data_IF_392481376064
#
_entry.id   IF_392481376064
#
_cell.length_a   1.000
_cell.length_b   1.000
_cell.length_c   1.000
_cell.angle_alpha   90.00
_cell.angle_beta   90.00
_cell.angle_gamma   90.00
#
_symmetry.space_group_name_H-M   'P 1'
#
loop_
_entity.id
_entity.type
_entity.pdbx_description
1 polymer ?
#
# COMPACT_ATOMS: atom_id res chain seq x y z
N UNK A 1 26.57 -2.76 6.87
CA UNK A 1 24.94 -3.35 7.05
C UNK A 1 25.34 -4.35 7.39
N UNK A 2 25.00 -4.90 8.50
CA UNK A 2 24.98 -6.65 8.48
C UNK A 2 23.46 -7.25 8.88
N UNK A 3 23.79 -8.60 7.76
CA UNK A 3 23.06 -9.64 7.37
C UNK A 3 22.67 -10.71 7.85
N UNK A 4 22.05 -10.90 8.75
CA UNK A 4 21.53 -12.08 9.31
C UNK A 4 21.05 -13.18 8.50
N UNK A 5 21.41 -14.45 8.64
CA UNK A 5 21.29 -15.39 7.52
C UNK A 5 19.88 -16.03 8.24
N UNK A 6 18.90 -16.35 8.03
CA UNK A 6 17.74 -17.51 8.34
C UNK A 6 17.51 -18.38 7.49
N UNK A 7 17.30 -19.58 8.07
CA UNK A 7 16.62 -20.86 7.21
C UNK A 7 15.13 -20.16 7.54
N UNK A 8 14.39 -20.19 5.90
CA UNK A 8 12.76 -20.64 6.83
C UNK A 8 12.36 -21.32 5.08
N UNK A 9 11.21 -22.43 5.66
CA UNK A 9 10.11 -23.04 5.34
C UNK A 9 9.27 -22.57 4.25
N UNK A 10 9.45 -22.76 3.14
CA UNK A 10 8.40 -22.18 2.00
C UNK A 10 8.13 -23.15 1.37
N UNK A 11 6.51 -23.07 0.68
CA UNK A 11 6.39 -23.81 -0.25
C UNK A 11 7.49 -24.05 -1.68
N UNK A 12 7.39 -25.30 -2.41
CA UNK A 12 8.15 -25.23 -3.51
C UNK A 12 7.76 -24.67 -4.55
N UNK A 13 6.38 -24.73 -4.76
CA UNK A 13 5.80 -23.57 -5.41
C UNK A 13 6.38 -22.36 -5.79
N UNK A 14 5.78 -21.71 -4.56
CA UNK A 14 6.23 -20.46 -4.40
C UNK A 14 7.62 -19.74 -4.44
N UNK A 15 8.87 -20.48 -3.85
CA UNK A 15 9.95 -20.48 -4.19
C UNK A 15 10.57 -20.60 -5.60
N UNK A 16 9.73 -21.26 -6.62
CA UNK A 16 9.88 -21.30 -8.14
C UNK A 16 9.69 -20.24 -8.97
N UNK A 17 8.80 -19.65 -8.40
CA UNK A 17 8.30 -18.45 -8.91
C UNK A 17 8.69 -16.76 -8.64
N UNK A 18 9.17 -17.46 -6.81
CA UNK A 18 10.62 -16.04 -6.85
C UNK A 18 12.20 -16.35 -7.26
N UNK A 19 12.18 -17.31 -7.85
CA UNK A 19 13.44 -17.70 -8.35
C UNK A 19 13.23 -16.92 -10.17
N UNK A 20 11.96 -17.70 -10.35
CA UNK A 20 11.87 -16.95 -12.06
C UNK A 20 11.42 -15.56 -11.66
N UNK A 21 10.97 -14.66 -10.92
CA UNK A 21 10.95 -13.32 -10.51
C UNK A 21 12.43 -13.02 -10.07
N UNK A 22 13.47 -13.39 -9.82
CA UNK A 22 14.63 -12.83 -9.08
C UNK A 22 15.25 -12.98 -10.57
N UNK A 23 15.38 -14.14 -11.51
CA UNK A 23 15.99 -13.95 -12.84
C UNK A 23 15.62 -12.57 -13.52
N UNK A 24 14.25 -12.46 -13.82
CA UNK A 24 13.93 -11.79 -14.61
C UNK A 24 14.09 -10.12 -14.38
N UNK A 25 14.04 -9.76 -12.94
CA UNK A 25 14.56 -8.66 -12.45
C UNK A 25 15.82 -8.80 -12.37
N UNK A 26 16.82 -9.46 -12.74
CA UNK A 26 18.37 -9.53 -12.64
C UNK A 26 18.76 -9.10 -11.46
N UNK A 27 18.05 -9.68 -10.01
CA UNK A 27 18.51 -10.18 -8.99
C UNK A 27 18.80 -11.27 -7.90
N UNK A 28 19.26 -11.30 -6.93
CA UNK A 28 19.80 -12.17 -6.01
C UNK A 28 18.15 -12.55 -5.83
N UNK A 29 18.36 -14.04 -4.94
CA UNK A 29 17.32 -14.48 -4.37
C UNK A 29 16.92 -14.01 -3.15
N UNK A 30 18.37 -13.42 -2.38
CA UNK A 30 18.00 -12.77 -1.33
C UNK A 30 17.33 -11.36 -1.09
N UNK A 31 18.42 -11.13 -2.04
CA UNK A 31 17.55 -9.28 -2.68
C UNK A 31 16.31 -9.07 -2.95
N UNK A 32 15.72 -10.22 -3.68
CA UNK A 32 14.17 -10.52 -3.86
C UNK A 32 13.18 -10.26 -2.68
N UNK A 33 13.75 -11.54 -1.94
CA UNK A 33 12.62 -11.23 -0.56
C UNK A 33 12.99 -10.59 0.84
N UNK A 34 14.09 -9.55 0.18
CA UNK A 34 14.32 -8.14 1.25
C UNK A 34 13.14 -7.35 0.56
N UNK A 35 13.33 -7.12 -0.43
CA UNK A 35 12.18 -6.34 -1.42
C UNK A 35 11.21 -6.63 -1.31
N UNK A 36 10.42 -7.84 -1.29
CA UNK A 36 9.02 -8.26 -0.80
C UNK A 36 8.81 -8.03 0.62
N UNK A 37 9.80 -8.05 1.44
CA UNK A 37 9.24 -8.04 3.04
C UNK A 37 9.29 -6.60 2.84
N UNK A 38 10.10 -5.67 2.46
CA UNK A 38 10.06 -4.00 3.06
C UNK A 38 8.55 -3.58 1.96
N UNK A 39 8.52 -4.04 0.97
CA UNK A 39 7.31 -3.57 0.28
C UNK A 39 5.86 -4.46 1.24
N UNK A 40 5.99 -5.39 1.41
CA UNK A 40 4.82 -5.99 2.86
C UNK A 40 4.66 -4.92 4.25
N UNK A 41 5.77 -4.63 4.38
CA UNK A 41 6.36 -3.90 5.77
C UNK A 41 5.25 -2.48 5.30
N UNK A 42 5.78 -1.63 4.65
CA UNK A 42 5.19 -0.92 4.05
C UNK A 42 3.34 -0.45 3.05
N UNK A 43 3.06 -1.45 2.68
CA UNK A 43 2.11 -2.01 2.64
C UNK A 43 1.08 -1.97 3.88
N UNK A 44 1.59 -2.42 4.97
CA UNK A 44 0.90 -2.80 6.22
C UNK A 44 0.83 -1.37 7.12
N UNK A 45 2.15 -1.14 7.45
CA UNK A 45 2.25 0.60 7.67
C UNK A 45 0.96 2.01 6.63
N UNK A 46 0.76 1.73 6.02
CA UNK A 46 -0.37 2.30 4.73
C UNK A 46 -1.66 1.75 5.20
N UNK A 47 -2.05 0.64 5.57
CA UNK A 47 -2.97 0.39 5.86
C UNK A 47 -3.47 0.50 7.66
N UNK A 48 -2.68 0.73 8.26
CA UNK A 48 -2.48 1.09 9.73
C UNK A 48 -2.71 2.63 10.29
N UNK A 49 -2.20 3.57 9.14
CA UNK A 49 -2.50 4.85 8.38
C UNK A 49 -3.56 5.08 8.55
N UNK A 50 -3.77 4.77 7.22
CA UNK A 50 -5.48 5.07 6.62
C UNK A 50 -6.43 4.78 7.60
N UNK A 51 -6.25 3.00 8.23
CA UNK A 51 -7.45 3.36 9.50
C UNK A 51 -7.17 4.13 10.30
N UNK A 52 -6.00 5.13 11.08
CA UNK A 52 -6.06 5.86 11.77
C UNK A 52 -7.17 7.02 11.55
N UNK A 53 -6.40 7.36 10.30
CA UNK A 53 -6.75 8.40 9.94
C UNK A 53 -8.89 8.31 10.06
N UNK A 54 -9.34 7.01 9.45
CA UNK A 54 -10.65 6.91 9.30
C UNK A 54 -11.34 7.06 10.15
N UNK A 55 -10.84 6.30 11.74
CA UNK A 55 -11.31 6.47 12.80
C UNK A 55 -11.05 8.23 13.41
N UNK A 56 -10.41 8.60 13.03
CA UNK A 56 -10.06 9.87 13.73
C UNK A 56 -11.21 11.20 12.77
N UNK A 57 -11.55 10.53 11.71
CA UNK A 57 -13.14 10.75 11.34
C UNK A 57 -14.25 10.26 11.38
N UNK A 58 -14.31 9.59 12.37
CA UNK A 58 -15.13 8.59 12.62
C UNK A 58 -16.65 9.15 12.80
N UNK A 59 -16.21 10.38 13.56
CA UNK A 59 -17.55 11.49 14.22
C UNK A 59 -18.59 11.84 12.92
N UNK A 60 -19.87 12.23 13.32
CA UNK A 60 -20.40 13.21 12.57
C UNK A 60 -19.82 14.04 11.73
N UNK A 61 -20.05 14.68 10.86
CA UNK A 61 -19.11 15.96 10.25
C UNK A 61 -20.26 17.00 11.07
N UNK A 62 -18.89 17.98 11.55
CA UNK A 62 -19.57 19.33 12.22
C UNK A 62 -20.23 20.04 10.59
N UNK A 63 -20.87 21.51 11.28
CA UNK A 63 -21.64 22.14 10.51
C UNK A 63 -20.76 22.67 9.04
N UNK A 64 -19.54 22.89 9.58
CA UNK A 64 -18.15 23.66 8.86
C UNK A 64 -17.58 22.44 8.10
N UNK A 65 -17.59 21.21 8.89
CA UNK A 65 -17.05 19.78 7.45
C UNK A 65 -18.08 19.66 6.22
N UNK A 66 -18.88 19.83 7.06
CA UNK A 66 -20.80 19.62 5.89
C UNK A 66 -20.56 20.85 5.28
N UNK A 67 -20.42 21.91 4.90
CA UNK A 67 -20.31 23.15 4.18
C UNK A 67 -19.38 22.56 3.19
N UNK A 68 -17.86 22.29 3.62
CA UNK A 68 -16.73 22.05 2.91
C UNK A 68 -17.03 21.06 2.07
N UNK A 69 -17.46 20.02 2.66
CA UNK A 69 -17.59 18.74 1.68
C UNK A 69 -18.55 18.78 0.59
N UNK A 70 -19.53 19.71 0.71
CA UNK A 70 -20.45 20.01 -0.10
C UNK A 70 -19.74 21.06 -1.63
N UNK A 71 -19.43 22.16 -1.28
CA UNK A 71 -18.49 23.02 -1.70
C UNK A 71 -17.47 21.51 -2.73
N UNK A 72 -16.80 20.73 -1.73
CA UNK A 72 -15.59 19.90 -2.82
C UNK A 72 -16.77 19.37 -3.81
N UNK A 73 -17.69 18.65 -3.52
CA UNK A 73 -18.41 17.76 -4.55
C UNK A 73 -18.70 18.50 -5.64
N UNK A 74 -19.33 20.28 -5.22
CA UNK A 74 -19.81 21.03 -6.58
C UNK A 74 -18.76 20.99 -7.45
N UNK A 75 -17.56 21.61 -6.86
CA UNK A 75 -16.06 21.49 -7.54
C UNK A 75 -15.58 20.24 -8.33
N UNK A 76 -15.59 19.28 -7.58
CA UNK A 76 -15.20 18.06 -8.16
C UNK A 76 -16.44 17.76 -9.63
N UNK A 77 -17.42 17.57 -9.46
CA UNK A 77 -18.71 17.39 -10.66
C UNK A 77 -18.01 18.43 -11.72
N UNK A 78 -18.05 19.65 -11.72
CA UNK A 78 -17.61 20.90 -12.16
C UNK A 78 -16.19 20.49 -13.35
N UNK A 79 -15.38 19.88 -12.52
CA UNK A 79 -14.21 19.26 -13.28
C UNK A 79 -14.39 17.91 -14.08
N UNK A 80 -15.52 16.73 -13.58
CA UNK A 80 -15.77 15.78 -13.99
C UNK A 80 -16.11 15.75 -15.04
N UNK A 81 -17.73 17.16 -15.26
CA UNK A 81 -18.85 17.02 -16.43
C UNK A 81 -18.37 17.25 -17.87
N UNK A 82 -16.82 17.40 -17.51
CA UNK A 82 -16.49 17.76 -18.88
C UNK A 82 -15.31 16.65 -19.73
N UNK A 83 -15.24 15.57 -19.31
CA UNK A 83 -14.67 14.86 -19.36
C UNK A 83 -14.70 13.14 -20.08
N UNK A 84 -16.30 13.53 -20.22
CA UNK A 84 -17.21 12.42 -20.98
C UNK A 84 -17.58 12.46 -22.70
#
# INVERSE_FOLDING_TARGET
MQAIKTAISIEKNLFDQAEKIAREMKVTRSKLFVIALQDFMERQKNKELLARINAAYADEPDATEQALRKKARREHRRIVEGEW
#
